data_IF_263990550050
#
_entry.id   IF_263990550050
#
_cell.length_a   1.000
_cell.length_b   1.000
_cell.length_c   1.000
_cell.angle_alpha   90.00
_cell.angle_beta   90.00
_cell.angle_gamma   90.00
#
_symmetry.space_group_name_H-M   'P 1'
#
loop_
_entity.id
_entity.type
_entity.pdbx_description
1 polymer ?
#
# COMPACT_ATOMS: atom_id res chain seq x y z
N UNK A 1 -38.45 65.02 -19.99
CA UNK A 1 -38.75 63.55 -19.93
C UNK A 1 -37.36 62.45 -19.99
N UNK A 2 -36.65 62.51 -18.52
CA UNK A 2 -35.24 61.45 -18.40
C UNK A 2 -36.11 60.13 -18.57
N UNK A 3 -35.55 59.00 -19.07
CA UNK A 3 -36.31 57.99 -18.19
C UNK A 3 -34.49 57.40 -17.44
N UNK A 4 -34.59 56.57 -16.68
CA UNK A 4 -33.23 56.18 -16.19
C UNK A 4 -33.28 54.72 -16.76
N UNK A 5 -31.63 54.56 -17.27
CA UNK A 5 -31.73 53.05 -17.32
C UNK A 5 -31.53 52.04 -16.29
N UNK A 6 -32.02 51.23 -16.56
CA UNK A 6 -31.70 50.15 -15.17
C UNK A 6 -30.77 48.91 -15.76
N UNK A 7 -29.67 49.21 -14.65
CA UNK A 7 -28.54 48.04 -15.11
C UNK A 7 -28.93 47.30 -14.53
N UNK A 8 -29.54 45.76 -14.67
CA UNK A 8 -29.45 44.63 -14.61
C UNK A 8 -28.04 43.51 -14.12
N UNK A 9 -27.34 43.53 -13.21
CA UNK A 9 -26.36 42.79 -12.98
C UNK A 9 -26.69 41.64 -12.51
N UNK A 10 -26.44 40.74 -13.54
CA UNK A 10 -26.40 39.11 -13.29
C UNK A 10 -25.06 39.11 -12.78
N UNK A 11 -25.10 38.24 -11.62
CA UNK A 11 -24.40 37.88 -10.47
C UNK A 11 -24.37 36.63 -10.65
N UNK A 12 -23.43 36.15 -11.40
CA UNK A 12 -22.98 34.60 -11.34
C UNK A 12 -22.74 34.15 -9.84
N UNK A 13 -23.22 33.37 -9.64
CA UNK A 13 -22.94 32.85 -8.16
C UNK A 13 -22.41 31.12 -8.48
N UNK A 14 -20.92 31.43 -8.46
CA UNK A 14 -20.03 30.46 -8.78
C UNK A 14 -20.18 29.60 -7.56
N UNK A 15 -21.33 28.30 -7.56
CA UNK A 15 -21.38 27.07 -6.84
C UNK A 15 -20.28 25.98 -6.38
N UNK A 16 -19.75 26.45 -5.72
CA UNK A 16 -18.23 25.52 -5.36
C UNK A 16 -19.14 24.75 -4.61
N UNK A 17 -19.06 23.81 -5.44
CA UNK A 17 -19.84 22.12 -4.74
C UNK A 17 -17.91 21.82 -3.75
N UNK A 18 -18.64 21.75 -2.60
CA UNK A 18 -17.28 21.07 -1.84
C UNK A 18 -16.87 19.55 -2.62
N UNK A 19 -16.02 19.84 -2.97
CA UNK A 19 -14.90 18.66 -3.52
C UNK A 19 -15.16 17.30 -2.44
N UNK A 20 -16.27 16.09 -2.25
CA UNK A 20 -16.00 15.42 -1.25
C UNK A 20 -15.04 14.54 -1.22
N UNK A 21 -14.11 14.19 -0.53
CA UNK A 21 -12.90 13.73 -0.98
C UNK A 21 -13.71 12.16 -0.76
N UNK A 22 -14.09 11.10 -1.72
CA UNK A 22 -14.01 10.26 -1.46
C UNK A 22 -13.24 9.28 -0.66
N UNK A 23 -13.67 8.23 0.29
CA UNK A 23 -12.96 6.98 0.58
C UNK A 23 -12.93 6.47 -0.60
N UNK A 24 -11.52 5.82 -0.49
CA UNK A 24 -10.43 5.32 -1.64
C UNK A 24 -11.43 3.78 -1.67
N UNK A 25 -11.32 3.69 -2.98
CA UNK A 25 -11.64 2.05 -3.00
C UNK A 25 -10.46 0.91 -2.85
N UNK A 26 -10.09 0.29 -2.46
CA UNK A 26 -8.96 -0.74 -2.63
C UNK A 26 -9.70 -2.23 -2.78
N UNK A 27 -9.22 -2.91 -3.49
CA UNK A 27 -9.51 -4.08 -4.02
C UNK A 27 -8.82 -5.04 -4.27
N UNK A 28 -8.99 -6.56 -4.26
CA UNK A 28 -8.20 -7.58 -3.95
C UNK A 28 -7.64 -8.66 -5.50
N UNK A 29 -6.63 -8.38 -5.82
CA UNK A 29 -6.21 -8.73 -7.30
C UNK A 29 -5.65 -10.08 -6.63
N UNK A 30 -6.37 -11.16 -6.70
CA UNK A 30 -6.18 -12.99 -6.02
C UNK A 30 -5.24 -13.50 -6.80
N UNK A 31 -3.83 -13.29 -6.13
CA UNK A 31 -2.75 -13.83 -7.33
C UNK A 31 -2.72 -15.66 -7.05
N UNK A 32 -3.35 -16.15 -6.12
CA UNK A 32 -3.00 -17.41 -6.32
C UNK A 32 -4.40 -18.00 -6.54
N UNK A 33 -5.09 -17.69 -7.71
CA UNK A 33 -6.73 -17.98 -8.44
C UNK A 33 -6.07 -19.06 -9.25
N UNK A 34 -7.12 -20.01 -9.13
CA UNK A 34 -7.05 -21.20 -9.97
C UNK A 34 -6.06 -22.10 -8.96
N UNK A 35 -5.84 -21.65 -7.97
CA UNK A 35 -4.75 -23.04 -7.04
C UNK A 35 -5.58 -23.71 -5.88
N UNK A 36 -5.24 -24.09 -5.10
CA UNK A 36 -5.53 -25.10 -4.11
C UNK A 36 -4.49 -24.31 -2.58
N UNK A 37 -3.97 -23.11 -2.74
CA UNK A 37 -3.19 -22.78 -1.62
C UNK A 37 -3.06 -21.18 -1.33
N UNK A 38 -2.71 -20.70 -0.54
CA UNK A 38 -2.86 -19.14 -0.06
C UNK A 38 -4.02 -19.07 -0.22
N UNK A 39 -4.67 -17.90 -0.95
CA UNK A 39 -5.81 -17.51 -0.73
C UNK A 39 -6.90 -18.00 -1.10
N UNK A 40 -6.87 -19.27 -1.87
CA UNK A 40 -7.20 -20.08 -1.70
C UNK A 40 -7.50 -21.86 -1.19
N UNK A 41 -6.85 -21.97 -0.21
CA UNK A 41 -6.69 -22.93 0.40
C UNK A 41 -7.81 -23.50 0.94
N UNK A 42 -8.49 -24.66 0.34
CA UNK A 42 -9.74 -25.21 1.16
C UNK A 42 -9.61 -26.09 2.28
N UNK A 43 -8.38 -26.02 3.05
CA UNK A 43 -8.11 -26.68 4.15
C UNK A 43 -9.36 -26.35 5.13
N UNK A 44 -10.42 -26.87 5.67
CA UNK A 44 -11.25 -26.45 6.69
C UNK A 44 -10.66 -25.80 7.64
N UNK A 45 -11.78 -25.01 8.09
CA UNK A 45 -11.41 -24.35 9.61
C UNK A 45 -12.63 -23.63 10.01
N UNK A 46 -12.52 -23.61 11.34
CA UNK A 46 -13.92 -23.33 12.27
C UNK A 46 -13.72 -21.42 12.59
N UNK A 47 -14.86 -20.85 12.24
CA UNK A 47 -14.56 -19.25 12.74
C UNK A 47 -13.79 -19.17 13.62
N UNK A 48 -13.34 -18.14 14.08
CA UNK A 48 -12.58 -17.66 14.71
C UNK A 48 -12.20 -16.16 14.97
N UNK A 49 -12.28 -15.45 16.00
CA UNK A 49 -11.84 -14.37 16.33
C UNK A 49 -12.59 -13.10 15.27
N UNK A 50 -14.05 -13.42 15.59
CA UNK A 50 -14.85 -12.53 14.61
C UNK A 50 -14.47 -12.81 13.00
N UNK A 51 -13.92 -13.87 12.31
CA UNK A 51 -13.62 -14.09 11.00
C UNK A 51 -14.28 -15.07 10.89
N UNK A 52 -16.36 -15.37 10.39
CA UNK A 52 -16.36 -16.19 9.56
C UNK A 52 -16.16 -17.19 8.92
N UNK A 53 -14.70 -17.09 8.30
CA UNK A 53 -14.73 -18.05 7.12
C UNK A 53 -14.55 -19.60 7.54
N UNK A 54 -14.61 -20.09 6.93
CA UNK A 54 -14.88 -21.68 6.84
C UNK A 54 -13.40 -22.46 6.41
N UNK A 55 -13.08 -22.15 5.77
CA UNK A 55 -11.85 -22.53 5.21
C UNK A 55 -10.44 -21.50 5.29
N UNK A 56 -9.29 -22.20 5.67
CA UNK A 56 -8.04 -21.31 5.84
C UNK A 56 -7.90 -19.84 4.61
N UNK A 57 -7.73 -20.33 3.49
CA UNK A 57 -8.08 -19.62 2.35
C UNK A 57 -9.41 -18.60 2.41
N UNK A 58 -10.32 -18.55 2.61
CA UNK A 58 -11.63 -18.16 3.11
C UNK A 58 -11.36 -17.07 4.34
N UNK A 59 -10.79 -17.21 5.14
CA UNK A 59 -10.32 -16.59 6.40
C UNK A 59 -9.23 -15.99 6.37
N UNK A 60 -8.19 -15.74 5.38
CA UNK A 60 -6.98 -15.19 4.87
C UNK A 60 -7.47 -14.33 3.91
N UNK A 61 -8.97 -14.09 2.90
CA UNK A 61 -9.44 -13.30 2.00
C UNK A 61 -9.93 -12.28 2.91
N UNK A 62 -11.12 -12.74 3.77
CA UNK A 62 -11.76 -11.82 4.74
C UNK A 62 -10.21 -11.02 5.68
N UNK A 63 -9.50 -11.65 6.65
CA UNK A 63 -8.32 -10.99 6.87
C UNK A 63 -8.03 -9.84 6.26
N UNK A 64 -7.65 -10.15 4.87
CA UNK A 64 -6.94 -9.44 3.49
C UNK A 64 -8.34 -7.95 3.88
N UNK A 65 -9.03 -8.68 3.37
CA UNK A 65 -10.05 -7.73 2.79
C UNK A 65 -10.42 -6.77 3.96
N UNK A 66 -10.60 -6.80 5.28
CA UNK A 66 -10.70 -6.11 6.59
C UNK A 66 -9.37 -5.18 6.19
N UNK A 67 -8.64 -5.61 6.49
CA UNK A 67 -7.66 -4.63 5.94
C UNK A 67 -7.42 -3.40 5.09
N UNK A 68 -7.90 -3.63 3.76
CA UNK A 68 -7.67 -3.23 2.50
C UNK A 68 -9.23 -1.94 3.32
N UNK A 69 -10.27 -2.98 3.61
CA UNK A 69 -11.69 -1.47 4.02
C UNK A 69 -10.97 -0.76 4.88
N UNK A 70 -9.86 -0.85 6.29
CA UNK A 70 -9.41 -0.08 6.96
C UNK A 70 -8.60 1.14 6.49
N UNK A 71 -8.22 0.94 5.27
CA UNK A 71 -6.87 1.68 4.34
C UNK A 71 -7.81 3.09 3.70
N UNK A 72 -9.17 1.65 2.96
CA UNK A 72 -9.88 2.46 2.21
C UNK A 72 -10.59 3.64 2.83
N UNK A 73 -10.92 3.33 4.03
CA UNK A 73 -11.90 4.15 5.37
C UNK A 73 -10.49 5.27 5.20
N UNK A 74 -9.55 5.77 5.77
CA UNK A 74 -8.75 7.03 5.71
C UNK A 74 -7.74 7.21 4.51
N UNK A 75 -7.79 6.41 3.44
CA UNK A 75 -7.34 7.22 2.21
C UNK A 75 -8.16 8.07 1.34
N UNK A 76 -7.84 8.90 0.92
CA UNK A 76 -8.72 9.85 -0.40
C UNK A 76 -8.03 9.41 -1.33
N UNK A 77 -8.77 8.70 -2.57
CA UNK A 77 -8.58 8.72 -4.06
C UNK A 77 -9.92 8.41 -4.75
N UNK A 78 -9.73 9.35 -5.77
CA UNK A 78 -10.52 8.73 -6.41
C UNK A 78 -10.76 7.73 -7.34
N UNK A 79 -9.35 7.27 -7.58
CA UNK A 79 -8.80 5.68 -8.37
C UNK A 79 -8.79 4.73 -7.28
N UNK A 80 -9.55 3.63 -7.86
CA UNK A 80 -9.54 2.67 -7.55
C UNK A 80 -7.62 1.82 -7.15
N UNK A 81 -7.87 1.66 -5.63
CA UNK A 81 -6.27 1.07 -5.90
C UNK A 81 -6.26 -0.14 -5.62
N UNK A 82 -5.74 -1.13 -6.39
CA UNK A 82 -5.80 -2.52 -6.47
C UNK A 82 -4.35 -2.98 -6.07
N UNK A 83 -4.41 -3.66 -5.56
CA UNK A 83 -3.89 -4.94 -4.50
C UNK A 83 -3.37 -6.22 -5.07
N UNK A 84 -2.46 -6.70 -5.44
CA UNK A 84 -2.39 -8.34 -5.66
C UNK A 84 -1.43 -8.94 -4.62
N UNK A 85 -2.21 -9.88 -3.94
CA UNK A 85 -1.82 -10.51 -3.04
C UNK A 85 -1.77 -11.94 -3.00
N UNK A 86 -0.11 -12.64 -2.80
CA UNK A 86 -0.66 -14.71 -3.12
C UNK A 86 0.02 -14.71 -2.06
N UNK A 87 0.23 -16.01 -1.92
CA UNK A 87 1.19 -17.04 -0.52
C UNK A 87 2.16 -17.96 -1.23
N UNK A 88 3.66 -17.32 -0.84
CA UNK A 88 4.53 -18.28 -1.82
C UNK A 88 5.52 -18.60 -0.21
N UNK A 89 6.57 -19.41 -0.43
CA UNK A 89 7.71 -20.30 0.27
C UNK A 89 8.18 -18.07 0.24
N UNK A 90 8.59 -17.92 1.52
CA UNK A 90 10.01 -16.57 1.91
C UNK A 90 10.83 -17.59 2.49
N UNK A 91 11.57 -16.36 2.57
CA UNK A 91 13.14 -16.80 3.57
C UNK A 91 13.01 -16.95 4.65
N UNK A 92 12.86 -18.47 5.04
CA UNK A 92 12.60 -18.93 6.76
C UNK A 92 13.86 -19.47 7.00
N UNK A 93 14.09 -19.59 8.31
CA UNK A 93 14.37 -20.59 9.17
C UNK A 93 13.45 -21.20 10.19
N UNK A 94 14.37 -22.26 10.95
CA UNK A 94 12.76 -22.75 12.01
C UNK A 94 13.04 -21.59 13.47
N UNK A 95 13.72 -20.44 13.35
CA UNK A 95 13.46 -19.81 14.59
C UNK A 95 13.90 -18.51 13.73
N UNK A 96 13.63 -17.81 12.50
CA UNK A 96 13.34 -16.66 11.99
C UNK A 96 12.64 -16.79 10.64
N UNK A 97 12.16 -15.30 10.16
CA UNK A 97 11.71 -15.35 8.64
C UNK A 97 11.17 -14.37 8.74
N UNK A 98 11.23 -14.08 7.10
CA UNK A 98 10.24 -13.41 6.47
C UNK A 98 8.43 -13.34 6.42
N UNK A 99 8.08 -12.73 6.99
CA UNK A 99 6.51 -13.14 7.30
C UNK A 99 5.67 -12.67 5.85
N UNK A 100 6.11 -11.32 5.29
CA UNK A 100 5.24 -10.62 4.19
C UNK A 100 6.58 -10.11 3.28
N UNK A 101 6.17 -9.73 2.67
CA UNK A 101 6.53 -8.50 1.82
C UNK A 101 5.79 -7.94 0.67
N UNK A 102 5.62 -6.76 0.66
CA UNK A 102 4.89 -5.48 -0.47
C UNK A 102 5.90 -3.99 -0.88
N UNK A 103 5.27 -3.80 -1.87
CA UNK A 103 5.89 -2.40 -2.23
C UNK A 103 4.93 -2.05 -3.36
N UNK A 104 5.14 -1.10 -4.22
CA UNK A 104 4.01 -0.36 -4.81
C UNK A 104 4.72 -1.40 -6.36
N UNK A 105 3.80 -1.78 -7.03
CA UNK A 105 4.19 -2.66 -8.66
C UNK A 105 4.98 -1.50 -9.48
N UNK A 106 4.35 -0.46 -9.65
CA UNK A 106 4.67 0.93 -10.65
C UNK A 106 4.98 2.23 -9.56
N UNK A 107 6.06 2.62 -10.30
CA UNK A 107 6.94 3.77 -9.87
C UNK A 107 6.79 5.00 -11.42
N UNK A 108 5.69 5.80 -10.56
CA UNK A 108 5.77 7.21 -11.54
C UNK A 108 6.37 8.43 -11.11
N UNK A 109 6.83 9.47 -12.21
CA UNK A 109 6.91 10.59 -12.09
C UNK A 109 6.71 11.59 -12.64
N UNK A 110 6.59 13.28 -12.68
CA UNK A 110 6.61 14.24 -13.31
C UNK A 110 5.32 14.04 -14.21
N UNK A 111 4.45 13.55 -13.56
CA UNK A 111 2.72 13.35 -13.74
C UNK A 111 2.17 14.98 -13.15
N UNK A 112 1.43 15.40 -13.75
CA UNK A 112 -0.09 16.44 -13.69
C UNK A 112 -0.17 16.64 -11.72
N UNK A 113 0.72 17.77 -11.28
CA UNK A 113 0.09 17.62 -9.82
C UNK A 113 1.56 17.13 -9.02
N UNK A 114 2.49 16.34 -9.74
CA UNK A 114 3.85 15.97 -9.08
C UNK A 114 5.12 17.14 -8.62
N UNK A 115 5.47 16.68 -7.85
CA UNK A 115 6.69 17.44 -7.40
C UNK A 115 8.11 17.02 -8.73
N UNK A 116 8.34 18.22 -9.57
CA UNK A 116 9.27 17.33 -10.43
C UNK A 116 10.51 16.78 -9.86
N UNK A 117 10.65 15.82 -10.81
CA UNK A 117 11.94 14.73 -10.57
C UNK A 117 11.63 14.14 -9.36
N UNK A 118 10.93 13.75 -8.90
CA UNK A 118 10.46 12.70 -7.70
C UNK A 118 9.64 12.05 -7.83
N UNK A 119 10.00 10.89 -7.32
CA UNK A 119 9.24 9.43 -7.36
C UNK A 119 8.52 9.18 -6.93
N UNK A 120 6.86 8.33 -7.08
CA UNK A 120 6.23 8.03 -6.34
C UNK A 120 5.41 6.93 -6.53
N UNK A 121 4.76 6.10 -5.86
CA UNK A 121 4.10 4.79 -5.72
C UNK A 121 3.14 5.39 -6.74
N UNK A 122 2.74 4.10 -7.86
CA UNK A 122 1.58 4.60 -8.84
C UNK A 122 0.38 5.00 -7.74
N UNK A 123 -0.31 4.32 -6.61
CA UNK A 123 -1.22 4.19 -6.11
C UNK A 123 -1.42 5.84 -5.63
N UNK A 124 -0.25 6.39 -4.94
CA UNK A 124 -0.10 7.67 -4.72
C UNK A 124 -0.32 8.82 -6.04
N UNK A 125 0.54 8.31 -6.76
CA UNK A 125 0.25 9.29 -8.11
C UNK A 125 -1.01 9.39 -8.50
N UNK A 126 -1.62 8.24 -9.14
CA UNK A 126 -2.85 8.35 -9.47
C UNK A 126 -4.28 9.08 -8.60
N UNK A 127 -4.17 8.91 -7.02
CA UNK A 127 -4.58 9.59 -5.99
C UNK A 127 -4.62 11.27 -6.66
N UNK A 128 -3.14 11.56 -6.70
CA UNK A 128 -3.08 12.49 -7.02
C UNK A 128 -3.45 13.80 -8.11
N UNK A 129 -2.95 12.81 -9.09
CA UNK A 129 -3.46 12.92 -10.37
C UNK A 129 -4.83 12.85 -10.90
N UNK A 130 -5.21 12.11 -10.11
CA UNK A 130 -7.20 11.93 -10.11
C UNK A 130 -7.45 10.57 -11.56
N UNK A 131 -6.67 10.02 -11.97
CA UNK A 131 -6.44 9.63 -13.05
C UNK A 131 -5.38 8.26 -12.97
N UNK A 132 -6.11 6.97 -13.45
CA UNK A 132 -4.93 5.52 -13.45
C UNK A 132 -3.42 6.07 -14.62
N UNK A 133 -2.32 6.29 -13.85
CA UNK A 133 -1.01 6.45 -14.80
C UNK A 133 -0.62 5.38 -15.35
N UNK A 134 -1.11 4.13 -14.93
CA UNK A 134 0.06 3.21 -15.76
C UNK A 134 -1.43 2.24 -15.91
N UNK A 135 -2.16 2.32 -17.31
CA UNK A 135 -2.97 1.52 -17.41
C UNK A 135 -2.61 0.19 -17.89
N UNK A 136 -2.44 -0.67 -17.43
CA UNK A 136 -2.15 -1.80 -17.99
C UNK A 136 -2.60 -3.00 -17.66
N UNK A 137 -3.76 -3.47 -18.93
CA UNK A 137 -4.58 -4.35 -18.79
C UNK A 137 -4.04 -6.03 -17.90
N UNK A 138 -3.04 -6.44 -18.34
CA UNK A 138 -1.72 -7.82 -18.09
C UNK A 138 -1.42 -7.50 -16.41
N UNK A 139 -1.18 -5.99 -16.44
CA UNK A 139 -0.62 -6.14 -14.65
C UNK A 139 -1.30 -4.91 -14.34
N UNK A 140 -2.69 -4.68 -13.67
CA UNK A 140 -3.00 -3.59 -13.33
C UNK A 140 -3.18 -3.32 -11.90
N UNK A 141 -2.68 -3.97 -11.09
CA UNK A 141 -2.08 -4.25 -9.30
C UNK A 141 -0.90 -2.96 -9.60
N UNK A 142 -2.04 -1.88 -8.52
CA UNK A 142 -0.66 -0.77 -7.97
C UNK A 142 0.14 -1.04 -6.95
N UNK A 143 -0.17 -2.33 -6.17
CA UNK A 143 0.60 -2.49 -5.30
C UNK A 143 0.83 -4.34 -5.22
N UNK A 144 1.68 -4.38 -5.03
CA UNK A 144 2.28 -6.17 -4.93
C UNK A 144 2.56 -6.47 -3.88
N UNK A 145 2.10 -7.70 -2.97
CA UNK A 145 2.28 -8.39 -1.94
C UNK A 145 1.83 -9.80 -1.60
N UNK A 146 3.03 -10.49 -0.74
CA UNK A 146 3.37 -11.73 -0.57
C UNK A 146 3.32 -12.02 0.76
N UNK A 147 2.58 -13.26 0.94
CA UNK A 147 3.00 -13.45 2.57
C UNK A 147 3.33 -14.93 2.41
N UNK A 148 4.31 -15.31 3.76
CA UNK A 148 4.68 -16.93 3.82
C UNK A 148 3.67 -17.50 4.01
N UNK A 149 3.58 -19.09 3.15
CA UNK A 149 2.71 -19.78 2.94
C UNK A 149 3.16 -21.04 4.02
N UNK A 150 4.57 -20.98 4.74
CA UNK A 150 5.11 -22.17 5.01
C UNK A 150 5.03 -22.09 7.02
N UNK A 151 4.94 -20.63 6.86
CA UNK A 151 4.96 -20.45 8.40
C UNK A 151 4.40 -21.45 9.44
N UNK A 152 4.98 -21.80 10.13
CA UNK A 152 4.68 -23.10 11.12
C UNK A 152 5.43 -24.47 11.17
N UNK A 153 5.69 -24.38 9.80
CA UNK A 153 6.54 -25.71 9.45
C UNK A 153 7.81 -25.81 10.30
N UNK A 154 8.85 -27.32 10.66
CA UNK A 154 9.69 -27.37 11.47
C UNK A 154 10.97 -26.51 10.30
N UNK A 155 11.05 -26.28 9.17
CA UNK A 155 12.12 -25.18 8.62
C UNK A 155 11.50 -23.82 8.93
N UNK A 156 10.52 -23.21 8.90
CA UNK A 156 10.01 -21.65 9.08
C UNK A 156 9.09 -21.80 10.12
N UNK A 157 9.98 -20.63 11.05
CA UNK A 157 9.32 -20.56 12.42
C UNK A 157 8.56 -21.49 13.01
N UNK A 158 9.04 -22.68 13.43
CA UNK A 158 8.66 -24.06 13.77
C UNK A 158 7.48 -23.71 15.24
N UNK A 159 6.43 -24.66 14.91
CA UNK A 159 5.26 -24.29 15.75
C UNK A 159 4.14 -22.63 16.12
N UNK A 160 4.74 -22.16 15.31
CA UNK A 160 3.55 -20.74 15.07
C UNK A 160 3.17 -20.80 13.93
N UNK A 161 2.32 -19.91 13.70
CA UNK A 161 1.41 -20.00 12.98
C UNK A 161 0.67 -18.22 12.81
N UNK A 162 -0.18 -18.24 11.59
CA UNK A 162 -1.09 -16.94 11.17
C UNK A 162 -2.70 -17.61 12.16
N UNK A 163 -2.69 -16.22 13.01
CA UNK A 163 -3.74 -16.17 13.40
C UNK A 163 -4.71 -15.31 12.63
N UNK A 164 -6.11 -15.28 12.07
CA UNK A 164 -6.98 -15.11 11.12
C UNK A 164 -8.27 -14.71 11.62
N UNK A 165 -7.83 -14.15 12.76
CA UNK A 165 -9.27 -13.39 13.87
C UNK A 165 -8.96 -12.06 13.28
N UNK A 166 -9.70 -11.14 13.59
CA UNK A 166 -9.92 -10.15 12.98
C UNK A 166 -10.24 -8.98 14.84
N UNK A 167 -10.21 -9.99 15.66
CA UNK A 167 -10.27 -9.56 17.12
C UNK A 167 -9.16 -8.61 18.14
N UNK A 168 -7.78 -8.39 16.83
CA UNK A 168 -6.53 -8.20 17.61
C UNK A 168 -6.41 -9.33 19.22
N UNK A 169 -6.65 -10.54 19.87
CA UNK A 169 -6.55 -11.50 20.35
C UNK A 169 -5.96 -12.43 19.62
N UNK A 170 -4.56 -12.27 19.31
CA UNK A 170 -3.61 -12.84 18.81
C UNK A 170 -2.76 -14.22 19.71
N UNK A 171 -3.81 -15.26 19.83
CA UNK A 171 -3.14 -16.21 21.18
C UNK A 171 -1.67 -16.69 21.18
N UNK A 172 -0.52 -16.69 21.63
CA UNK A 172 0.79 -17.16 21.94
C UNK A 172 1.59 -17.67 21.38
N UNK A 173 2.83 -17.39 20.31
CA UNK A 173 3.20 -18.02 19.41
C UNK A 173 3.27 -18.17 18.36
N UNK A 174 1.45 -17.49 18.23
CA UNK A 174 1.09 -17.27 17.01
C UNK A 174 1.07 -15.35 16.56
N UNK A 175 1.28 -15.29 14.92
CA UNK A 175 1.27 -14.26 14.27
C UNK A 175 0.25 -13.35 13.50
N UNK A 176 -0.49 -11.97 14.06
CA UNK A 176 -1.35 -10.95 13.47
C UNK A 176 -1.15 -11.61 12.18
N UNK A 177 -2.09 -12.42 11.03
CA UNK A 177 -2.54 -11.37 9.98
C UNK A 177 -2.67 -10.69 9.48
N UNK A 178 -3.75 -9.89 9.91
CA UNK A 178 -3.74 -8.33 9.73
C UNK A 178 -3.38 -7.48 10.17
N UNK A 179 -2.44 -7.88 11.48
CA UNK A 179 -1.25 -6.74 11.61
C UNK A 179 -0.21 -6.64 10.30
N UNK A 180 0.36 -7.60 10.12
CA UNK A 180 1.06 -7.70 8.87
C UNK A 180 0.72 -7.23 7.58
N UNK A 181 -0.67 -7.46 7.16
CA UNK A 181 -1.40 -6.89 5.95
C UNK A 181 -1.29 -5.80 6.03
N UNK A 182 -1.69 -4.99 7.50
CA UNK A 182 -1.60 -3.38 7.30
C UNK A 182 0.06 -3.21 7.23
N UNK A 183 0.38 -3.48 7.75
CA UNK A 183 2.15 -3.36 7.21
C UNK A 183 2.48 -3.09 5.78
N UNK A 184 2.15 -4.02 5.34
CA UNK A 184 2.72 -4.60 4.00
C UNK A 184 1.73 -3.90 2.90
N UNK A 185 0.77 -3.47 2.67
CA UNK A 185 -0.24 -2.38 2.20
C UNK A 185 0.52 -1.11 2.64
N UNK A 186 0.65 -0.82 3.51
CA UNK A 186 1.06 0.45 3.95
C UNK A 186 2.84 0.68 3.14
N UNK A 187 3.46 0.01 3.04
CA UNK A 187 5.06 -0.15 1.79
C UNK A 187 4.81 -0.11 0.20
N UNK A 188 3.44 -0.81 -0.14
CA UNK A 188 2.76 -0.82 -0.84
C UNK A 188 2.05 1.00 -1.56
N UNK A 189 1.29 1.43 -0.56
CA UNK A 189 1.31 2.86 -0.89
C UNK A 189 1.88 3.81 -0.28
N UNK A 190 3.03 3.67 -0.17
CA UNK A 190 4.44 4.43 -0.33
C UNK A 190 4.87 4.74 1.11
N UNK A 191 4.65 4.14 2.26
CA UNK A 191 5.64 4.27 3.48
C UNK A 191 6.59 3.32 3.52
N UNK A 192 7.18 3.43 2.21
CA UNK A 192 8.94 3.01 1.90
C UNK A 192 9.46 4.01 1.09
N UNK A 193 11.09 4.05 1.03
CA UNK A 193 11.82 4.70 0.43
C UNK A 193 12.52 4.20 -0.42
N UNK A 194 12.75 4.73 -1.47
CA UNK A 194 13.76 3.37 -2.79
C UNK A 194 15.02 4.20 -2.67
N UNK A 195 16.14 4.41 -1.24
CA UNK A 195 16.91 4.79 -1.04
C UNK A 195 17.52 3.57 -0.81
N UNK A 196 18.83 3.29 -1.41
CA UNK A 196 19.64 1.81 -1.13
C UNK A 196 20.77 2.51 0.24
N UNK A 197 19.98 1.70 1.10
CA UNK A 197 20.49 2.49 2.44
C UNK A 197 22.45 2.17 2.44
N UNK A 198 22.94 0.71 2.29
CA UNK A 198 24.02 0.80 1.70
C UNK A 198 25.24 1.63 0.80
N UNK A 199 24.22 2.10 -0.40
CA UNK A 199 25.11 2.97 -1.27
C UNK A 199 24.91 4.42 -1.12
N UNK A 200 23.56 4.75 -0.16
CA UNK A 200 23.31 6.25 -0.42
C UNK A 200 22.79 6.84 -1.71
N UNK A 201 22.26 5.73 -2.75
CA UNK A 201 22.04 5.85 -3.78
C UNK A 201 20.49 6.20 -3.82
N UNK A 202 19.93 7.23 -4.89
CA UNK A 202 18.54 7.77 -4.89
C UNK A 202 17.40 6.85 -5.49
N UNK A 203 16.36 6.46 -5.74
CA UNK A 203 15.69 5.96 -6.11
C UNK A 203 15.93 4.46 -7.23
N UNK A 204 16.50 3.69 -6.57
CA UNK A 204 16.85 2.22 -7.06
C UNK A 204 17.86 3.25 -8.43
N UNK A 205 18.44 4.19 -8.07
CA UNK A 205 19.66 4.27 -9.38
C UNK A 205 19.43 4.91 -10.35
N UNK A 206 18.27 5.63 -10.51
CA UNK A 206 17.75 7.01 -11.15
C UNK A 206 18.30 8.04 -10.95
N UNK A 207 18.58 7.84 -9.49
CA UNK A 207 19.38 9.40 -9.13
C UNK A 207 18.44 10.55 -8.56
N UNK A 208 16.94 10.19 -8.64
CA UNK A 208 15.79 10.54 -8.16
C UNK A 208 15.25 10.75 -6.68
N UNK A 209 15.20 11.65 -6.24
CA UNK A 209 14.50 11.28 -4.77
C UNK A 209 13.16 10.42 -4.74
N UNK A 210 12.90 9.97 -4.16
CA UNK A 210 11.18 9.25 -4.02
C UNK A 210 10.34 10.03 -2.96
N UNK A 211 8.92 10.20 -2.92
CA UNK A 211 8.26 11.16 -2.21
C UNK A 211 8.92 10.69 -0.45
N UNK A 212 8.86 9.63 -0.17
CA UNK A 212 8.64 9.35 1.52
C UNK A 212 10.22 9.56 1.64
N UNK A 213 11.47 9.04 0.99
CA UNK A 213 12.88 9.59 1.25
C UNK A 213 13.53 11.10 1.37
N UNK A 214 11.97 11.81 0.71
CA UNK A 214 12.30 13.20 0.51
C UNK A 214 12.21 13.56 1.76
N UNK A 215 10.84 12.97 2.87
CA UNK A 215 10.76 13.57 4.04
C UNK A 215 11.95 13.06 5.22
N UNK A 216 12.62 11.91 4.59
CA UNK A 216 13.88 11.66 5.97
C UNK A 216 14.42 13.14 6.25
N UNK A 217 14.86 13.23 7.47
CA UNK A 217 16.17 14.23 8.17
C UNK A 217 17.20 13.45 8.57
N UNK A 218 17.92 13.53 8.11
CA UNK A 218 19.58 13.57 8.73
C UNK A 218 20.02 14.34 10.38
N UNK A 219 19.82 14.42 11.28
CA UNK A 219 20.12 15.05 12.11
C UNK A 219 21.83 15.63 12.61
N UNK A 220 22.74 14.01 12.08
CA UNK A 220 23.86 14.53 12.34
C UNK A 220 24.61 15.69 11.36
N UNK A 221 23.46 15.72 10.00
CA UNK A 221 24.20 16.87 8.72
C UNK A 221 22.73 17.99 8.55
N UNK A 222 21.88 17.76 9.84
CA UNK A 222 21.22 18.86 9.74
C UNK A 222 20.30 18.94 8.29
N UNK A 223 20.13 17.98 7.72
CA UNK A 223 19.54 18.14 6.34
C UNK A 223 18.95 17.12 5.70
N UNK A 224 17.52 17.03 4.86
CA UNK A 224 16.98 16.49 4.08
C UNK A 224 17.54 15.65 3.55
N UNK A 225 17.09 14.19 2.90
CA UNK A 225 18.12 13.72 2.35
C UNK A 225 17.71 14.01 0.85
N UNK A 226 17.11 14.64 0.40
CA UNK A 226 16.55 15.29 -1.11
C UNK A 226 17.17 16.57 -0.97
N UNK A 227 18.67 16.80 -0.23
CA UNK A 227 19.26 18.26 -0.06
C UNK A 227 20.23 18.03 -0.97
N UNK A 228 20.40 19.17 -2.35
CA UNK A 228 21.49 18.96 -3.25
C UNK A 228 22.83 18.44 -2.86
N UNK A 229 22.93 19.14 -1.51
CA UNK A 229 24.53 18.98 -0.68
C UNK A 229 24.72 17.57 -0.21
N UNK A 230 24.00 16.76 0.18
CA UNK A 230 23.61 15.38 0.50
C UNK A 230 24.34 14.33 -0.30
N UNK A 231 25.08 13.42 -0.20
CA UNK A 231 26.11 13.13 -0.94
C UNK A 231 25.33 11.77 -0.83
N UNK A 232 25.96 10.61 -1.72
CA UNK A 232 25.52 9.64 -1.77
C UNK A 232 26.24 8.85 -0.08
N UNK A 233 27.43 8.78 -0.02
CA UNK A 233 28.12 8.80 1.17
C UNK A 233 27.84 9.57 2.45
N UNK A 234 27.13 10.49 2.67
CA UNK A 234 26.59 11.08 3.94
C UNK A 234 24.62 10.63 3.77
N UNK A 235 23.86 9.75 2.67
CA UNK A 235 23.15 8.91 3.21
C UNK A 235 23.10 7.27 3.58
N UNK A 236 24.37 7.41 3.14
CA UNK A 236 24.88 5.45 3.63
C UNK A 236 25.10 5.49 4.84
#
# INVERSE_FOLDING_TARGET
MNKPLLLLSLGIAAALSPLHASAANVTLINGDAGTNVGLNDPTAAAPLGGNPGRSVGEQRRIAYQYAMDMWGAVLQSSVEIKVYASFARLTCTATGGTLGQAGPNWIVNNFPGAKANTLYPSALGDAIAGQDLVPDPADPADVFSQFNGDLGKDDCLAGSGWYLGLDGKTPEGQINFLNVVMHEIGHGLGAAGFLNKTTGVLGSGSGLTDVYTAQAFDNVQNKRFDDPTMTNALRA
#
